data_IF_820281740792
#
_entry.id   IF_820281740792
#
_cell.length_a   1.000
_cell.length_b   1.000
_cell.length_c   1.000
_cell.angle_alpha   90.00
_cell.angle_beta   90.00
_cell.angle_gamma   90.00
#
_symmetry.space_group_name_H-M   'P 1'
#
loop_
_entity.id
_entity.type
_entity.pdbx_description
1 polymer ?
#
# COMPACT_ATOMS: atom_id res chain seq x y z
N UNK A 1 -9.18 -15.72 -5.40
CA UNK A 1 -9.58 -14.60 -6.09
C UNK A 1 -9.35 -13.03 -5.11
N UNK A 2 -8.99 -12.61 -5.99
CA UNK A 2 -8.19 -11.34 -5.20
C UNK A 2 -9.61 -10.18 -5.06
N UNK A 3 -10.03 -9.82 -4.04
CA UNK A 3 -11.35 -9.40 -4.13
C UNK A 3 -11.10 -7.68 -3.78
N UNK A 4 -9.39 -7.35 -3.78
CA UNK A 4 -8.95 -5.69 -3.21
C UNK A 4 -8.75 -5.24 -4.47
N UNK A 5 -8.21 -5.83 -5.67
CA UNK A 5 -7.62 -5.18 -6.92
C UNK A 5 -8.27 -4.70 -8.05
N UNK A 6 -9.08 -3.65 -6.89
CA UNK A 6 -10.29 -2.39 -8.24
C UNK A 6 -9.54 -1.65 -9.08
N UNK A 7 -8.27 -1.77 -9.16
CA UNK A 7 -7.50 -0.65 -10.26
C UNK A 7 -6.99 -1.53 -11.19
N UNK A 8 -7.45 -2.92 -11.07
CA UNK A 8 -7.48 -3.24 -12.34
C UNK A 8 -8.24 -3.45 -13.41
N UNK A 9 -9.50 -3.38 -12.86
CA UNK A 9 -10.65 -3.28 -13.58
C UNK A 9 -11.02 -1.83 -13.69
N UNK A 10 -10.38 -0.53 -13.65
CA UNK A 10 -11.00 0.79 -13.29
C UNK A 10 -10.67 0.79 -14.78
N UNK A 11 -12.00 1.46 -15.64
CA UNK A 11 -11.90 2.27 -17.08
C UNK A 11 -10.89 3.55 -16.49
N UNK A 12 -9.81 4.21 -17.42
CA UNK A 12 -9.01 5.32 -17.02
C UNK A 12 -9.59 6.14 -18.05
N UNK A 13 -10.04 7.16 -17.85
CA UNK A 13 -10.11 8.11 -18.81
C UNK A 13 -9.10 9.33 -18.47
N UNK A 14 -8.63 9.76 -19.51
CA UNK A 14 -7.73 11.21 -19.78
C UNK A 14 -7.93 12.47 -19.22
N UNK A 15 -7.51 13.23 -18.66
CA UNK A 15 -7.85 14.53 -18.08
C UNK A 15 -8.74 15.12 -19.14
N UNK A 16 -10.07 15.60 -18.75
CA UNK A 16 -11.08 16.57 -19.41
C UNK A 16 -10.45 17.34 -20.01
N UNK A 17 -10.65 17.78 -20.67
CA UNK A 17 -9.79 19.09 -21.86
C UNK A 17 -10.74 20.75 -21.25
N UNK A 18 -10.50 20.56 -19.97
CA UNK A 18 -11.36 21.94 -19.48
C UNK A 18 -10.24 22.76 -19.47
N UNK A 19 -10.65 24.58 -18.91
CA UNK A 19 -10.06 25.56 -18.86
C UNK A 19 -9.49 26.15 -17.22
N UNK A 20 -10.01 24.76 -16.44
CA UNK A 20 -9.67 24.83 -15.19
C UNK A 20 -8.66 24.35 -14.60
N UNK A 21 -8.00 25.51 -13.52
CA UNK A 21 -6.87 24.60 -13.35
C UNK A 21 -6.34 23.34 -12.81
N UNK A 22 -5.57 22.77 -12.74
CA UNK A 22 -5.25 21.88 -11.98
C UNK A 22 -4.18 21.77 -10.97
N UNK A 23 -4.41 21.59 -10.22
CA UNK A 23 -3.75 21.82 -8.45
C UNK A 23 -3.37 20.47 -7.94
N UNK A 24 -1.36 20.44 -8.09
CA UNK A 24 -1.11 19.22 -7.49
C UNK A 24 -0.21 19.48 -6.22
N UNK A 25 -0.53 19.31 -5.51
CA UNK A 25 0.57 19.97 -3.84
C UNK A 25 0.66 21.55 -3.57
N UNK A 26 -0.38 22.29 -3.72
CA UNK A 26 -0.08 23.71 -3.90
C UNK A 26 0.42 24.67 -5.33
N UNK A 27 0.99 23.63 -6.25
CA UNK A 27 1.32 23.72 -7.67
C UNK A 27 0.16 24.01 -8.93
N UNK A 28 0.01 24.70 -9.56
CA UNK A 28 -1.02 24.82 -10.29
C UNK A 28 -0.84 24.95 -11.99
N UNK A 29 -1.23 24.04 -12.42
CA UNK A 29 -1.04 24.02 -13.73
C UNK A 29 -2.07 23.89 -14.71
N UNK A 30 -2.18 24.15 -16.41
CA UNK A 30 -2.86 24.37 -17.25
C UNK A 30 -2.91 23.31 -17.97
N UNK A 31 -4.01 22.56 -18.22
CA UNK A 31 -4.30 21.33 -18.95
C UNK A 31 -3.91 21.09 -20.99
N UNK A 32 -4.05 22.56 -21.05
CA UNK A 32 -3.52 22.84 -22.35
C UNK A 32 -2.38 22.73 -22.82
N UNK A 33 -1.36 23.33 -21.77
CA UNK A 33 0.22 24.01 -22.17
C UNK A 33 0.67 22.53 -21.55
N UNK A 34 0.15 22.35 -20.54
CA UNK A 34 1.70 21.89 -19.26
C UNK A 34 0.39 20.00 -18.52
N UNK A 35 0.50 19.51 -19.31
CA UNK A 35 0.12 18.37 -19.71
C UNK A 35 1.31 17.33 -19.59
N UNK A 36 2.10 17.50 -19.95
CA UNK A 36 3.60 16.72 -19.56
C UNK A 36 3.71 16.92 -18.48
N UNK A 37 4.21 18.30 -18.09
CA UNK A 37 4.35 18.53 -16.55
C UNK A 37 3.46 18.22 -15.19
N UNK A 38 2.41 18.02 -15.59
CA UNK A 38 1.04 17.40 -15.19
C UNK A 38 1.53 15.36 -14.53
N UNK A 39 1.91 15.34 -15.48
CA UNK A 39 2.01 13.44 -15.62
C UNK A 39 3.45 13.37 -14.83
N UNK A 40 4.74 14.13 -15.35
CA UNK A 40 6.01 14.03 -14.93
C UNK A 40 5.58 14.46 -13.28
N UNK A 41 4.80 15.13 -12.54
CA UNK A 41 4.91 15.74 -11.58
C UNK A 41 4.48 14.30 -10.85
N UNK A 42 3.05 13.92 -11.04
CA UNK A 42 2.43 12.59 -10.75
C UNK A 42 3.66 11.48 -10.43
N UNK A 43 4.19 11.22 -12.33
CA UNK A 43 4.65 9.88 -11.83
C UNK A 43 6.07 9.90 -10.84
N UNK A 44 6.48 11.05 -10.80
CA UNK A 44 7.72 11.36 -9.65
C UNK A 44 7.79 11.13 -8.80
N UNK A 45 6.09 10.93 -7.95
CA UNK A 45 5.93 10.64 -6.64
C UNK A 45 5.65 9.00 -6.38
N UNK A 46 5.84 8.90 -5.00
CA UNK A 46 6.32 8.15 -4.51
C UNK A 46 4.87 7.19 -4.45
N UNK A 47 4.78 5.77 -5.46
CA UNK A 47 3.50 5.02 -4.94
C UNK A 47 3.89 3.84 -4.75
N UNK A 48 2.72 3.67 -3.47
CA UNK A 48 3.22 2.43 -2.87
C UNK A 48 1.71 1.37 -3.25
N UNK A 49 1.64 0.53 -4.00
CA UNK A 49 0.28 -0.29 -4.04
C UNK A 49 0.84 -1.58 -2.91
N UNK A 50 -0.44 -2.50 -2.99
CA UNK A 50 -0.16 -3.78 -2.54
C UNK A 50 0.57 -4.33 -3.31
N UNK A 51 1.93 -4.53 -1.95
CA UNK A 51 3.10 -5.95 -2.96
C UNK A 51 2.27 -7.41 -2.09
N UNK A 52 2.90 -8.25 -3.13
CA UNK A 52 2.72 -9.70 -2.42
C UNK A 52 4.51 -10.62 -2.11
N UNK A 53 4.63 -11.48 -1.54
CA UNK A 53 6.07 -12.08 -1.72
C UNK A 53 6.85 -11.55 -1.25
N UNK A 54 6.60 -10.63 -0.01
CA UNK A 54 7.86 -9.58 0.70
C UNK A 54 8.10 -10.67 2.33
N UNK A 55 8.86 -10.70 3.01
CA UNK A 55 9.01 -11.17 4.69
C UNK A 55 7.68 -11.39 5.21
N UNK A 56 7.18 -12.14 5.49
CA UNK A 56 5.80 -11.80 6.43
C UNK A 56 6.49 -10.41 8.24
N UNK A 57 5.55 -10.07 8.21
CA UNK A 57 5.32 -8.84 9.04
C UNK A 57 5.55 -9.88 10.20
N UNK A 58 7.00 -9.55 10.88
CA UNK A 58 7.26 -10.35 11.76
C UNK A 58 6.28 -9.54 13.20
N UNK A 59 5.09 -9.28 13.45
CA UNK A 59 4.58 -10.25 14.35
C UNK A 59 4.56 -11.10 15.59
N UNK A 60 5.59 -11.00 16.04
CA UNK A 60 6.74 -11.62 16.71
C UNK A 60 5.23 -12.70 17.71
N UNK A 61 5.02 -13.94 17.38
CA UNK A 61 4.09 -14.73 18.06
C UNK A 61 4.22 -14.61 19.96
N UNK A 62 5.30 -13.56 20.28
CA UNK A 62 5.22 -14.04 21.35
C UNK A 62 4.27 -12.90 22.07
N UNK A 63 3.73 -11.92 21.66
CA UNK A 63 3.06 -11.14 22.09
C UNK A 63 0.98 -11.48 22.53
N UNK A 64 1.69 -12.81 22.59
CA UNK A 64 -0.02 -13.44 23.37
C UNK A 64 -0.31 -12.61 24.64
N UNK A 65 -1.21 -12.25 24.99
CA UNK A 65 -1.22 -11.75 26.75
C UNK A 65 -1.17 -13.20 27.19
N UNK A 66 -0.49 -13.81 28.34
CA UNK A 66 -0.23 -15.08 29.18
C UNK A 66 -1.53 -15.48 28.90
N UNK A 67 -2.78 -14.79 29.30
CA UNK A 67 -4.09 -15.49 29.46
C UNK A 67 -4.72 -15.99 28.39
N UNK A 68 -3.82 -16.30 26.95
CA UNK A 68 -4.47 -17.57 25.96
C UNK A 68 -3.56 -18.53 25.98
N UNK A 69 -2.59 -18.74 26.87
CA UNK A 69 -1.78 -20.21 27.09
C UNK A 69 -2.43 -20.78 27.88
N UNK A 70 -3.38 -21.00 28.26
CA UNK A 70 -4.30 -22.01 29.41
C UNK A 70 -5.48 -22.40 29.11
N UNK A 71 -5.55 -22.07 27.59
CA UNK A 71 -6.73 -23.04 26.60
C UNK A 71 -6.37 -23.59 25.31
N UNK A 72 -5.59 -24.50 25.64
CA UNK A 72 -5.43 -26.03 25.13
C UNK A 72 -5.08 -26.37 23.85
N UNK A 73 -3.80 -26.30 23.60
CA UNK A 73 -3.24 -27.44 23.07
C UNK A 73 -1.77 -27.73 23.19
N UNK A 74 -1.81 -29.40 24.03
CA UNK A 74 -0.72 -29.81 24.19
C UNK A 74 0.70 -29.25 22.73
N UNK A 75 1.15 -28.52 22.87
CA UNK A 75 2.39 -28.14 21.74
C UNK A 75 3.70 -27.51 22.33
N UNK A 76 4.75 -28.64 22.72
CA UNK A 76 6.36 -27.96 23.35
C UNK A 76 6.49 -26.62 22.77
N UNK A 77 6.86 -25.55 24.00
CA UNK A 77 7.82 -24.44 23.76
C UNK A 77 9.42 -24.75 22.87
N UNK A 78 9.27 -23.97 22.27
CA UNK A 78 10.38 -24.09 21.73
C UNK A 78 11.70 -23.94 22.43
N UNK A 79 12.56 -24.64 22.51
CA UNK A 79 13.91 -24.43 23.33
C UNK A 79 14.69 -23.79 23.38
N UNK A 80 15.67 -22.81 24.52
CA UNK A 80 16.71 -21.29 24.39
C UNK A 80 17.49 -22.28 23.97
N UNK A 81 18.26 -21.73 22.61
CA UNK A 81 19.64 -22.42 22.39
C UNK A 81 20.45 -22.33 23.59
N UNK A 82 21.01 -23.38 24.09
CA UNK A 82 22.31 -23.41 24.98
C UNK A 82 23.22 -23.12 24.51
N UNK A 83 24.09 -22.13 24.83
CA UNK A 83 25.64 -21.33 25.07
C UNK A 83 26.34 -22.65 24.63
#
# INVERSE_FOLDING_TARGET
>A
TLTYDTLRFAEYEDFPETSEPVWILGRKYSIFTEKDEILSDVASRLWFTYRKNFPAIAIHQCCMPWSWQEMGTGSQPCSPAEN
#
